data_IF_665854721252
#
_entry.id   IF_665854721252
#
_cell.length_a   1.000
_cell.length_b   1.000
_cell.length_c   1.000
_cell.angle_alpha   90.00
_cell.angle_beta   90.00
_cell.angle_gamma   90.00
#
_symmetry.space_group_name_H-M   'P 1'
#
loop_
_entity.id
_entity.type
_entity.pdbx_description
1 polymer ?
#
# COMPACT_ATOMS: atom_id res chain seq x y z
N UNK A 1 -8.30 34.86 7.56
CA UNK A 1 -7.23 33.58 7.45
C UNK A 1 -7.75 32.65 8.94
N UNK A 2 -8.19 31.90 8.30
CA UNK A 2 -8.45 30.03 9.25
C UNK A 2 -7.30 30.15 9.99
N UNK A 3 -8.02 29.59 11.33
CA UNK A 3 -8.18 28.28 11.57
C UNK A 3 -7.10 27.05 11.99
N UNK A 4 -7.06 27.14 13.70
CA UNK A 4 -7.44 26.49 14.40
C UNK A 4 -6.72 25.03 14.62
N UNK A 5 -6.52 24.26 15.02
CA UNK A 5 -6.03 24.31 16.63
C UNK A 5 -5.11 23.42 17.24
N UNK A 6 -3.59 24.66 17.09
CA UNK A 6 -2.51 23.66 17.67
C UNK A 6 -3.07 24.27 19.39
N UNK A 7 -3.98 23.91 19.67
CA UNK A 7 -3.95 24.59 21.07
C UNK A 7 -4.58 23.47 22.21
N UNK A 8 -5.07 22.13 21.53
CA UNK A 8 -5.80 20.95 22.23
C UNK A 8 -4.75 20.17 22.65
N UNK A 9 -3.30 19.70 21.63
CA UNK A 9 -2.67 19.05 22.06
C UNK A 9 -1.27 19.89 22.93
N UNK A 10 -1.32 20.74 23.09
CA UNK A 10 -0.70 21.87 23.69
C UNK A 10 -1.64 22.15 25.01
N UNK A 11 -2.92 22.53 25.06
CA UNK A 11 -3.42 21.96 26.42
C UNK A 11 -3.63 21.06 27.10
N UNK A 12 -3.29 19.88 26.18
CA UNK A 12 -2.96 18.46 27.01
C UNK A 12 -1.54 18.30 27.28
N UNK A 13 -0.31 18.24 27.02
CA UNK A 13 1.12 18.67 27.47
C UNK A 13 0.88 19.91 28.60
N UNK A 14 0.36 20.80 28.45
CA UNK A 14 0.28 21.70 29.42
C UNK A 14 -0.34 21.56 30.49
N UNK A 15 -1.37 20.52 30.81
CA UNK A 15 -2.32 19.69 31.58
C UNK A 15 -1.73 18.97 32.00
N UNK A 16 -1.23 18.18 31.32
CA UNK A 16 0.26 17.17 31.92
C UNK A 16 1.49 17.85 32.75
N UNK A 17 1.88 18.36 32.11
CA UNK A 17 2.81 19.58 32.57
C UNK A 17 2.51 20.16 33.68
N UNK A 18 1.77 20.46 34.07
CA UNK A 18 0.70 21.30 34.86
C UNK A 18 0.49 20.50 36.21
N UNK A 19 -0.06 18.70 35.81
CA UNK A 19 -0.28 17.89 36.99
C UNK A 19 1.13 17.40 37.62
N UNK A 20 2.13 17.20 36.48
CA UNK A 20 3.26 17.02 37.06
C UNK A 20 3.75 18.24 38.11
N UNK A 21 3.96 19.41 37.24
CA UNK A 21 4.33 20.76 38.50
C UNK A 21 3.15 21.09 39.08
N UNK A 22 2.26 20.57 39.78
CA UNK A 22 1.09 20.74 40.33
C UNK A 22 1.08 19.82 41.58
N UNK A 23 0.66 19.05 40.87
CA UNK A 23 0.95 17.41 41.59
C UNK A 23 1.48 16.07 42.16
N UNK A 24 3.03 16.11 41.52
CA UNK A 24 4.36 15.34 42.19
C UNK A 24 5.06 16.20 42.32
N UNK A 25 5.69 17.26 41.44
CA UNK A 25 7.03 18.01 41.88
C UNK A 25 7.04 18.67 43.22
N UNK A 26 8.38 19.27 43.62
CA UNK A 26 8.54 20.30 44.60
C UNK A 26 7.57 21.59 45.12
N UNK A 27 6.85 22.15 43.75
CA UNK A 27 6.11 23.04 44.04
C UNK A 27 4.72 22.72 44.19
N UNK A 28 4.26 21.32 44.42
CA UNK A 28 3.45 21.14 44.98
C UNK A 28 2.87 20.83 46.54
N UNK A 29 4.17 21.27 47.07
CA UNK A 29 3.88 21.06 48.25
C UNK A 29 3.60 22.30 49.07
N UNK A 30 3.42 22.90 48.95
CA UNK A 30 2.58 24.30 49.28
C UNK A 30 1.30 24.54 49.06
N UNK A 31 0.48 23.50 48.68
CA UNK A 31 -1.01 23.57 48.13
C UNK A 31 -2.10 23.06 48.91
N UNK A 32 -1.26 21.69 49.52
CA UNK A 32 -2.19 20.89 49.99
C UNK A 32 -1.77 20.54 52.03
N UNK A 33 -2.56 20.94 52.39
CA UNK A 33 -2.29 21.40 54.12
C UNK A 33 -1.87 20.45 54.80
N UNK A 34 -2.02 18.94 54.12
CA UNK A 34 -1.15 17.88 54.73
C UNK A 34 -1.58 16.89 53.41
N UNK A 35 -0.11 15.97 53.70
CA UNK A 35 -0.46 14.75 52.83
C UNK A 35 -1.08 14.06 52.38
N UNK A 36 -2.67 13.82 53.34
CA UNK A 36 -3.44 13.32 53.23
C UNK A 36 -4.77 14.20 52.59
N UNK A 37 -5.18 15.08 52.50
CA UNK A 37 -5.33 16.03 51.45
C UNK A 37 -5.00 16.04 50.18
N UNK A 38 -3.69 16.03 49.96
CA UNK A 38 -3.06 15.40 48.56
C UNK A 38 -3.07 14.26 48.17
N UNK A 39 -2.86 12.90 48.63
CA UNK A 39 -4.04 11.60 48.39
C UNK A 39 -5.13 11.74 48.36
N UNK A 40 -6.38 11.92 48.74
CA UNK A 40 -7.40 12.56 48.30
C UNK A 40 -8.08 12.90 47.46
N UNK A 41 -7.42 13.97 47.53
CA UNK A 41 -7.75 14.60 45.41
C UNK A 41 -7.24 14.09 44.64
N UNK A 42 -5.97 13.51 44.31
CA UNK A 42 -4.90 12.67 43.48
C UNK A 42 -6.44 11.22 43.64
N UNK A 43 -6.65 10.56 44.30
CA UNK A 43 -7.69 9.38 44.10
C UNK A 43 -8.69 10.30 43.54
N UNK A 44 -9.13 11.18 43.94
CA UNK A 44 -10.58 11.98 43.03
C UNK A 44 -9.90 12.78 41.68
N UNK A 45 -8.61 12.75 41.50
CA UNK A 45 -8.01 12.84 39.99
C UNK A 45 -7.90 11.38 39.61
N UNK A 46 -7.28 10.47 40.22
CA UNK A 46 -7.23 9.11 39.10
C UNK A 46 -8.83 8.80 38.31
N UNK A 47 -10.00 8.82 38.83
CA UNK A 47 -10.93 9.20 37.67
C UNK A 47 -11.03 9.74 36.82
N UNK A 48 -10.93 10.61 36.76
CA UNK A 48 -10.24 11.36 35.31
C UNK A 48 -8.99 11.26 34.31
N UNK A 49 -7.81 10.53 34.89
CA UNK A 49 -7.27 10.26 34.04
C UNK A 49 -7.42 8.49 33.91
N UNK A 50 -7.80 9.22 32.04
CA UNK A 50 -7.92 8.51 30.97
C UNK A 50 -6.73 7.71 30.74
N UNK A 51 -6.98 6.40 30.96
CA UNK A 51 -5.66 5.62 30.29
C UNK A 51 -5.43 5.96 29.09
N UNK A 52 -4.17 6.30 28.71
CA UNK A 52 -4.24 6.79 27.35
C UNK A 52 -3.12 5.19 26.73
N UNK A 53 -3.66 4.48 25.74
CA UNK A 53 -3.28 3.10 24.98
C UNK A 53 -3.41 2.98 23.64
N UNK A 54 -2.63 2.62 22.67
CA UNK A 54 -3.54 2.48 21.64
C UNK A 54 -3.22 0.55 21.25
N UNK A 55 -4.20 0.31 20.69
CA UNK A 55 -3.78 -1.16 20.31
C UNK A 55 -3.92 -1.27 19.10
N UNK A 56 -2.84 -1.81 18.29
CA UNK A 56 -2.66 -2.24 17.65
C UNK A 56 -3.62 -2.92 16.47
N UNK A 57 -4.12 -3.53 15.67
CA UNK A 57 -4.64 -3.96 15.41
C UNK A 57 -4.13 -5.18 13.96
N UNK A 58 -3.48 -6.21 14.28
CA UNK A 58 -2.82 -7.32 13.32
C UNK A 58 -3.73 -7.49 12.34
N UNK A 59 -3.93 -6.97 11.50
CA UNK A 59 -4.86 -7.41 10.42
C UNK A 59 -4.59 -8.34 9.68
N UNK A 60 -3.29 -9.33 9.44
CA UNK A 60 -3.18 -10.69 9.07
C UNK A 60 -4.20 -11.91 10.12
N UNK A 61 -4.42 -11.14 11.32
CA UNK A 61 -5.69 -12.18 12.20
C UNK A 61 -6.35 -11.56 12.13
N UNK A 62 -7.39 -13.23 12.56
CA UNK A 62 -9.40 -12.79 12.03
C UNK A 62 -9.48 -13.92 10.91
N UNK A 63 -10.70 -13.81 10.54
CA UNK A 63 -11.39 -14.71 9.99
C UNK A 63 -12.00 -13.93 8.72
N UNK A 64 -11.23 -14.64 7.51
CA UNK A 64 -11.70 -13.74 6.38
C UNK A 64 -12.86 -14.56 5.68
N UNK A 65 -14.03 -13.58 4.97
CA UNK A 65 -14.82 -14.72 4.15
C UNK A 65 -14.72 -13.66 2.77
N UNK A 66 -14.53 -13.78 1.72
CA UNK A 66 -14.40 -13.21 0.27
C UNK A 66 -13.30 -12.58 0.28
N UNK A 67 -12.50 -12.51 1.28
CA UNK A 67 -11.45 -11.14 1.64
C UNK A 67 -10.33 -11.97 1.23
N UNK A 68 -8.87 -10.64 1.51
CA UNK A 68 -7.61 -11.09 1.93
C UNK A 68 -7.11 -9.91 2.03
N UNK A 69 -5.68 -10.49 2.61
CA UNK A 69 -4.47 -9.15 3.26
C UNK A 69 -3.37 -9.11 2.15
N UNK A 70 -3.82 -8.17 1.85
CA UNK A 70 -2.58 -7.89 0.00
C UNK A 70 -2.22 -6.30 0.38
N UNK A 71 -0.86 -6.42 0.57
CA UNK A 71 -0.16 -5.48 0.66
C UNK A 71 -0.39 -4.43 2.24
N UNK A 72 0.01 -5.44 2.97
CA UNK A 72 -1.06 -4.90 4.79
C UNK A 72 -2.07 -4.15 4.65
N UNK A 73 -2.78 -4.18 3.47
CA UNK A 73 -4.40 -4.12 3.71
C UNK A 73 -5.16 -5.28 3.48
N UNK A 74 -6.40 -4.86 3.35
CA UNK A 74 -7.74 -5.97 3.35
C UNK A 74 -7.99 -5.66 1.96
N UNK A 75 -8.18 -6.88 0.94
CA UNK A 75 -9.00 -6.38 0.07
C UNK A 75 -9.95 -7.45 -0.19
N UNK A 76 -11.30 -7.42 -1.09
CA UNK A 76 -11.66 -8.51 -1.99
C UNK A 76 -10.86 -9.36 -2.34
N UNK A 77 -11.11 -10.54 -2.33
CA UNK A 77 -10.64 -11.65 -2.43
C UNK A 77 -10.52 -11.94 -4.27
N UNK A 78 -9.43 -12.04 -4.48
CA UNK A 78 -9.29 -12.31 -6.01
C UNK A 78 -10.05 -13.93 -6.82
N UNK A 79 -11.14 -13.96 -7.17
CA UNK A 79 -11.58 -15.07 -7.60
C UNK A 79 -11.62 -15.33 -9.13
N UNK A 80 -10.74 -14.97 -10.00
CA UNK A 80 -10.31 -15.21 -11.27
C UNK A 80 -9.82 -14.14 -12.03
N UNK A 81 -8.71 -14.37 -13.00
CA UNK A 81 -8.58 -13.31 -14.42
C UNK A 81 -9.21 -13.56 -15.30
N UNK A 82 -9.91 -12.32 -15.92
CA UNK A 82 -10.68 -12.31 -17.33
C UNK A 82 -9.25 -11.66 -18.01
N UNK A 83 -9.10 -11.97 -19.13
CA UNK A 83 -8.78 -10.78 -20.47
C UNK A 83 -8.98 -9.57 -20.73
N UNK A 84 -8.32 -8.69 -20.03
CA UNK A 84 -8.39 -7.37 -20.84
C UNK A 84 -8.12 -6.93 -22.09
N UNK A 85 -8.00 -5.58 -22.36
CA UNK A 85 -7.71 -5.30 -23.64
C UNK A 85 -6.08 -5.19 -23.62
N UNK A 86 -5.70 -5.71 -24.58
CA UNK A 86 -4.48 -5.99 -25.14
C UNK A 86 -3.52 -4.24 -25.24
N UNK A 87 -2.25 -4.17 -24.55
CA UNK A 87 -1.63 -2.88 -24.28
C UNK A 87 -0.71 -3.26 -25.18
N UNK A 88 0.27 -2.08 -25.69
CA UNK A 88 1.81 -1.97 -25.88
C UNK A 88 2.42 -2.79 -25.27
N UNK A 89 3.34 -3.74 -25.84
CA UNK A 89 4.53 -4.24 -25.44
C UNK A 89 5.90 -3.68 -25.19
N UNK A 90 6.27 -2.78 -25.94
CA UNK A 90 7.08 -1.96 -26.45
C UNK A 90 7.26 -0.08 -26.48
N UNK A 91 7.85 -0.37 -24.91
CA UNK A 91 7.66 1.46 -24.29
C UNK A 91 7.99 1.86 -26.22
N UNK A 92 7.35 3.02 -26.40
CA UNK A 92 8.09 4.37 -27.48
C UNK A 92 9.46 4.05 -27.66
N UNK A 93 10.17 4.41 -28.72
CA UNK A 93 11.58 4.43 -28.56
C UNK A 93 11.65 5.50 -28.79
N UNK A 94 12.88 6.15 -28.52
CA UNK A 94 13.19 7.74 -28.83
C UNK A 94 14.50 7.98 -29.72
N UNK A 95 14.90 6.71 -30.13
CA UNK A 95 16.42 6.89 -30.87
C UNK A 95 16.44 5.19 -31.25
N UNK A 96 17.57 5.17 -32.34
CA UNK A 96 17.94 3.69 -32.11
C UNK A 96 18.74 2.99 -31.04
N UNK A 97 17.79 1.62 -30.99
CA UNK A 97 17.56 1.15 -29.91
C UNK A 97 18.40 -0.61 -29.89
N UNK A 98 19.72 -1.45 -29.51
CA UNK A 98 19.88 -2.55 -29.91
C UNK A 98 19.27 -3.44 -30.17
N UNK A 99 18.02 -3.42 -29.32
CA UNK A 99 16.96 -4.43 -29.85
C UNK A 99 15.80 -4.57 -30.93
N UNK A 100 16.63 -3.40 -31.65
CA UNK A 100 15.18 -3.01 -33.09
C UNK A 100 16.33 -3.33 -33.79
N UNK A 101 16.04 -4.96 -34.72
CA UNK A 101 16.89 -5.01 -36.35
C UNK A 101 16.40 -5.04 -37.49
N UNK A 102 16.83 -4.81 -38.35
CA UNK A 102 16.66 -4.85 -39.46
C UNK A 102 17.17 -5.80 -40.53
N UNK A 103 17.13 -6.20 -41.79
CA UNK A 103 18.26 -6.54 -42.95
C UNK A 103 18.01 -5.52 -43.95
N UNK A 104 17.59 -4.09 -43.81
CA UNK A 104 17.42 -3.61 -44.69
C UNK A 104 16.84 -1.70 -44.14
N UNK A 105 16.99 -1.14 -44.04
CA UNK A 105 17.27 0.08 -43.96
C UNK A 105 17.65 1.23 -44.89
N UNK A 106 17.12 2.64 -45.10
CA UNK A 106 17.44 3.19 -45.62
C UNK A 106 18.96 4.92 -44.82
N UNK A 107 19.54 5.61 -45.01
CA UNK A 107 19.79 6.73 -43.92
C UNK A 107 18.67 8.04 -43.47
N UNK A 108 18.58 7.45 -42.45
CA UNK A 108 16.83 8.53 -42.12
C UNK A 108 16.10 8.08 -41.82
N UNK A 109 16.16 6.89 -41.92
CA UNK A 109 14.45 5.93 -42.26
C UNK A 109 14.68 4.82 -41.51
N UNK A 110 15.22 4.78 -40.01
CA UNK A 110 15.93 3.69 -38.96
C UNK A 110 14.71 2.83 -38.58
N UNK A 111 14.96 1.32 -38.74
CA UNK A 111 13.73 0.78 -38.08
C UNK A 111 13.01 1.25 -36.46
N UNK A 112 14.02 1.53 -35.49
CA UNK A 112 13.37 2.19 -34.72
C UNK A 112 12.26 3.51 -34.83
N UNK A 113 12.10 4.09 -35.64
CA UNK A 113 11.16 4.81 -35.96
C UNK A 113 9.73 4.29 -36.60
N UNK A 114 9.45 3.16 -36.77
CA UNK A 114 8.50 2.38 -36.38
C UNK A 114 8.17 2.14 -34.94
N UNK A 115 9.14 1.94 -34.08
CA UNK A 115 8.55 1.46 -33.07
C UNK A 115 8.64 2.71 -31.81
N UNK A 116 8.27 4.22 -32.76
CA UNK A 116 8.20 4.98 -31.47
C UNK A 116 7.12 5.61 -30.96
N UNK A 117 6.41 4.94 -31.32
CA UNK A 117 4.50 5.23 -30.29
C UNK A 117 3.75 6.09 -31.06
N UNK A 118 4.27 6.64 -32.21
CA UNK A 118 3.61 7.76 -33.23
C UNK A 118 3.44 7.56 -34.62
N UNK A 119 2.69 7.73 -35.33
CA UNK A 119 2.68 8.03 -36.76
C UNK A 119 3.34 9.55 -37.12
N UNK A 120 4.40 9.11 -37.97
CA UNK A 120 5.27 10.47 -38.26
C UNK A 120 4.39 11.14 -39.01
N UNK A 121 4.31 12.47 -39.08
CA UNK A 121 3.83 13.57 -40.04
C UNK A 121 3.90 13.84 -41.16
N UNK A 122 2.86 14.30 -41.83
CA UNK A 122 2.88 14.66 -43.43
C UNK A 122 4.05 15.17 -43.92
N UNK A 123 4.43 13.99 -45.08
CA UNK A 123 5.55 14.77 -46.19
C UNK A 123 6.75 15.18 -45.56
N UNK A 124 7.57 14.59 -44.88
CA UNK A 124 8.79 14.87 -43.99
C UNK A 124 9.92 13.76 -44.33
N UNK A 125 8.79 12.59 -44.57
CA UNK A 125 9.99 11.50 -44.38
C UNK A 125 10.49 11.09 -43.01
N UNK A 126 10.36 11.69 -42.29
CA UNK A 126 10.99 11.77 -40.85
C UNK A 126 10.23 11.20 -39.99
N UNK A 127 10.30 9.80 -39.64
CA UNK A 127 9.84 9.09 -38.90
C UNK A 127 8.97 7.73 -39.12
N UNK A 128 9.42 7.22 -40.32
CA UNK A 128 9.59 5.88 -40.97
C UNK A 128 10.79 5.19 -40.77
N UNK A 129 10.41 3.84 -40.39
CA UNK A 129 11.21 2.80 -41.26
C UNK A 129 11.23 2.71 -42.84
N UNK A 130 12.04 2.95 -43.43
CA UNK A 130 12.50 2.68 -45.29
C UNK A 130 13.11 1.61 -45.73
N UNK A 131 12.69 0.97 -46.62
CA UNK A 131 13.51 0.14 -47.15
C UNK A 131 14.15 0.77 -48.54
N UNK A 132 15.07 -0.18 -49.13
CA UNK A 132 15.67 -0.26 -50.37
C UNK A 132 15.17 -0.82 -51.37
N UNK A 133 14.88 -1.91 -50.83
CA UNK A 133 14.10 -3.34 -51.58
C UNK A 133 12.78 -3.47 -51.13
N UNK A 134 11.84 -4.15 -52.47
CA UNK A 134 10.33 -4.28 -51.75
C UNK A 134 9.72 -5.61 -51.15
N UNK A 135 10.31 -6.44 -50.99
CA UNK A 135 10.22 -7.74 -50.62
C UNK A 135 11.18 -8.43 -50.17
N UNK A 136 11.37 -9.63 -48.91
CA UNK A 136 12.48 -10.36 -48.61
C UNK A 136 12.80 -9.73 -47.11
N UNK A 137 12.22 -8.39 -47.19
CA UNK A 137 12.66 -7.20 -45.77
C UNK A 137 12.17 -7.94 -44.25
N UNK A 138 12.77 -7.48 -43.23
CA UNK A 138 12.11 -7.61 -42.07
C UNK A 138 12.58 -6.97 -41.17
N UNK A 139 11.84 -6.04 -40.26
CA UNK A 139 12.02 -5.19 -38.64
C UNK A 139 11.02 -6.58 -37.69
N UNK A 140 12.59 -6.74 -37.18
CA UNK A 140 12.47 -7.36 -35.57
C UNK A 140 12.89 -6.51 -34.29
N UNK A 141 11.90 -6.93 -33.51
CA UNK A 141 12.48 -6.85 -32.13
C UNK A 141 12.92 -8.07 -30.92
N UNK A 142 13.61 -7.88 -30.31
CA UNK A 142 13.86 -8.27 -29.24
C UNK A 142 14.00 -7.85 -27.54
N UNK A 143 12.69 -8.81 -26.77
CA UNK A 143 12.21 -8.86 -25.50
C UNK A 143 13.16 -8.80 -24.58
N UNK A 144 13.34 -8.61 -23.27
CA UNK A 144 14.51 -8.56 -22.27
C UNK A 144 13.97 -9.95 -21.91
N UNK A 145 12.99 -10.24 -21.57
CA UNK A 145 11.89 -11.55 -21.55
C UNK A 145 10.77 -12.08 -22.48
N UNK A 146 10.71 -13.03 -21.89
CA UNK A 146 10.16 -14.20 -23.20
C UNK A 146 8.30 -13.71 -22.78
N UNK A 147 7.66 -12.81 -23.55
CA UNK A 147 6.86 -11.90 -23.97
C UNK A 147 5.56 -12.56 -24.97
N UNK A 148 4.49 -13.01 -24.43
CA UNK A 148 3.15 -13.52 -25.36
C UNK A 148 2.43 -12.01 -26.09
N UNK A 149 3.21 -11.96 -27.45
CA UNK A 149 2.24 -11.17 -28.20
C UNK A 149 0.74 -11.60 -28.94
N UNK A 150 -0.33 -11.10 -28.63
CA UNK A 150 -1.40 -11.94 -29.28
C UNK A 150 -2.30 -10.77 -30.44
N UNK A 151 -1.44 -9.48 -30.93
CA UNK A 151 -1.97 -8.71 -31.67
C UNK A 151 -0.90 -7.91 -32.03
N UNK A 152 -0.95 -7.33 -33.38
CA UNK A 152 0.17 -6.37 -34.27
C UNK A 152 -0.56 -5.53 -34.77
N UNK A 153 0.13 -3.87 -34.49
CA UNK A 153 -0.82 -3.06 -35.41
C UNK A 153 0.04 -2.34 -36.14
N UNK A 154 -0.22 -2.30 -37.63
CA UNK A 154 0.92 -1.37 -38.75
C UNK A 154 0.24 -0.07 -38.94
N UNK A 155 0.88 0.64 -39.28
CA UNK A 155 0.19 2.12 -39.80
C UNK A 155 0.55 2.89 -40.13
N UNK A 156 0.23 3.88 -41.14
CA UNK A 156 0.82 4.68 -42.49
C UNK A 156 1.34 5.78 -41.36
N UNK A 157 2.28 7.00 -42.30
CA UNK A 157 1.68 8.66 -41.70
C UNK A 157 0.83 8.85 -42.10
N UNK A 158 0.66 10.16 -40.80
CA UNK A 158 -0.53 10.59 -40.93
C UNK A 158 -1.34 11.86 -42.20
N UNK A 159 0.07 11.88 -42.82
CA UNK A 159 -0.33 12.80 -44.24
C UNK A 159 -0.69 11.37 -45.29
N UNK A 160 -0.65 10.11 -45.13
CA UNK A 160 -0.93 9.60 -46.47
C UNK A 160 0.38 9.64 -47.60
N UNK A 161 1.25 10.06 -47.68
CA UNK A 161 2.33 10.04 -48.34
C UNK A 161 3.28 8.67 -48.69
N UNK A 162 2.73 7.50 -47.71
CA UNK A 162 3.36 6.54 -47.84
C UNK A 162 2.49 5.09 -48.34
N UNK A 163 1.05 5.55 -48.42
CA UNK A 163 -0.10 4.62 -48.61
C UNK A 163 0.85 3.59 -49.92
N UNK A 164 1.12 3.81 -50.83
CA UNK A 164 1.58 2.87 -52.14
C UNK A 164 3.05 2.12 -51.74
N UNK A 165 3.59 2.41 -50.54
CA UNK A 165 4.72 2.21 -50.12
C UNK A 165 4.29 1.23 -48.64
N UNK A 166 3.32 1.12 -48.08
CA UNK A 166 2.74 -0.26 -47.41
C UNK A 166 3.25 -1.64 -47.36
N UNK A 167 3.34 -2.48 -46.46
CA UNK A 167 3.50 -3.92 -46.85
C UNK A 167 2.19 -4.60 -47.25
N UNK A 168 2.28 -5.19 -48.65
CA UNK A 168 1.14 -6.10 -49.35
C UNK A 168 1.08 -7.26 -48.30
N UNK A 169 2.15 -7.94 -48.64
CA UNK A 169 1.86 -9.17 -47.86
C UNK A 169 3.13 -9.49 -46.81
N UNK A 170 2.63 -9.93 -45.94
CA UNK A 170 4.01 -10.56 -45.22
C UNK A 170 4.04 -11.78 -43.87
N UNK A 171 4.39 -11.97 -43.02
CA UNK A 171 4.35 -13.08 -41.83
C UNK A 171 4.53 -12.49 -40.79
N UNK A 172 4.07 -12.35 -39.94
CA UNK A 172 4.75 -11.87 -38.74
C UNK A 172 4.95 -13.41 -37.83
N UNK A 173 6.11 -13.04 -37.21
CA UNK A 173 6.86 -14.15 -36.59
C UNK A 173 7.55 -14.32 -35.69
N UNK A 174 7.59 -15.48 -34.55
CA UNK A 174 8.39 -15.05 -33.57
C UNK A 174 10.03 -16.48 -34.05
N UNK A 175 11.23 -16.52 -32.75
CA UNK A 175 12.16 -17.50 -32.64
C UNK A 175 11.77 -18.42 -31.83
N UNK A 176 11.71 -19.50 -31.82
CA UNK A 176 11.45 -20.67 -31.19
C UNK A 176 12.52 -21.41 -30.60
N UNK A 177 13.62 -20.85 -30.71
CA UNK A 177 14.87 -21.09 -30.51
C UNK A 177 16.12 -21.99 -31.52
N UNK A 178 15.17 -22.30 -32.54
CA UNK A 178 15.92 -23.28 -33.78
C UNK A 178 15.77 -22.23 -34.78
N UNK A 179 14.32 -21.61 -35.02
CA UNK A 179 13.76 -21.25 -35.94
C UNK A 179 12.44 -20.12 -36.10
N UNK A 180 12.50 -19.47 -37.09
CA UNK A 180 11.11 -18.61 -37.20
C UNK A 180 9.33 -19.41 -37.44
N UNK A 181 9.49 -19.10 -36.34
CA UNK A 181 7.53 -19.60 -36.11
C UNK A 181 6.74 -18.58 -37.13
N UNK A 182 5.55 -19.10 -37.67
CA UNK A 182 4.81 -18.21 -38.22
C UNK A 182 3.29 -17.83 -37.41
N UNK A 183 3.21 -16.99 -36.98
CA UNK A 183 2.30 -16.61 -36.03
C UNK A 183 1.08 -15.89 -36.62
N UNK A 184 1.16 -15.64 -37.97
CA UNK A 184 0.01 -14.89 -38.79
C UNK A 184 0.40 -14.56 -40.00
N UNK A 185 -0.22 -14.67 -41.07
CA UNK A 185 -0.03 -14.53 -42.53
C UNK A 185 -0.78 -13.00 -43.16
N UNK A 186 -0.55 -12.47 -44.32
CA UNK A 186 -1.13 -11.59 -44.59
C UNK A 186 -1.11 -11.46 -46.55
N UNK A 187 -1.57 -11.51 -47.34
CA UNK A 187 -1.45 -11.40 -48.34
C UNK A 187 -2.23 -10.12 -48.93
N UNK A 188 -2.11 -10.30 -50.04
CA UNK A 188 -2.97 -8.95 -51.01
C UNK A 188 -3.39 -7.93 -49.90
N UNK A 189 -2.57 -7.55 -49.23
CA UNK A 189 -3.28 -5.82 -48.29
C UNK A 189 -3.23 -4.79 -49.10
N UNK A 190 -4.13 -4.34 -49.37
CA UNK A 190 -3.73 -2.87 -49.89
C UNK A 190 -4.72 -1.70 -49.39
N UNK A 191 -5.02 -0.64 -50.38
CA UNK A 191 -6.11 0.50 -50.16
C UNK A 191 -6.00 1.10 -48.53
N UNK A 192 -4.79 1.15 -47.76
CA UNK A 192 -4.25 2.06 -47.20
C UNK A 192 -5.16 3.46 -47.44
N UNK A 193 -5.31 4.22 -46.38
CA UNK A 193 -6.15 5.67 -45.81
C UNK A 193 -5.25 6.34 -45.23
N UNK A 194 -5.00 7.53 -45.21
CA UNK A 194 -4.29 8.59 -44.58
C UNK A 194 -4.75 8.30 -42.61
N UNK A 195 -3.56 7.94 -42.16
CA UNK A 195 -3.92 8.10 -40.65
C UNK A 195 -4.41 6.91 -40.24
N UNK A 196 -4.58 5.90 -41.28
CA UNK A 196 -4.97 4.57 -40.48
C UNK A 196 -3.94 3.65 -40.30
N UNK A 197 -4.24 3.07 -38.53
CA UNK A 197 -3.67 2.03 -38.28
C UNK A 197 -4.58 0.78 -37.92
N UNK A 198 -4.05 -0.43 -38.81
CA UNK A 198 -4.60 -1.48 -39.07
C UNK A 198 -4.36 -2.75 -37.78
N UNK A 199 -5.32 -3.01 -37.25
CA UNK A 199 -5.07 -4.16 -36.15
C UNK A 199 -4.61 -5.40 -36.69
N UNK A 200 -4.02 -6.73 -36.49
CA UNK A 200 -4.21 -8.05 -36.68
C UNK A 200 -3.92 -9.05 -35.90
N UNK A 201 -4.76 -9.35 -35.29
CA UNK A 201 -4.59 -10.48 -34.29
C UNK A 201 -3.98 -11.98 -34.64
N UNK A 202 -2.65 -12.40 -33.98
CA UNK A 202 -2.03 -13.64 -33.99
C UNK A 202 -2.91 -14.98 -33.82
N UNK A 203 -2.57 -15.85 -34.83
CA UNK A 203 -3.76 -16.96 -35.14
C UNK A 203 -2.98 -18.37 -34.03
N UNK A 204 -1.42 -17.85 -34.15
CA UNK A 204 -0.90 -18.67 -32.99
C UNK A 204 -0.30 -18.00 -31.88
N UNK A 205 -0.28 -18.27 -30.65
CA UNK A 205 0.32 -17.68 -29.69
C UNK A 205 1.17 -18.10 -28.88
N UNK A 206 2.15 -17.51 -28.49
CA UNK A 206 3.46 -18.32 -27.48
C UNK A 206 4.18 -17.36 -26.56
N UNK A 207 4.53 -17.55 -25.54
CA UNK A 207 6.19 -16.90 -25.08
C UNK A 207 7.02 -17.25 -26.00
N UNK A 208 7.40 -16.00 -26.50
CA UNK A 208 8.90 -15.47 -27.27
C UNK A 208 9.68 -14.12 -27.11
N UNK A 209 11.12 -15.06 -27.10
CA UNK A 209 11.65 -12.70 -26.94
C UNK A 209 12.21 -11.82 -27.88
N UNK A 210 11.76 -12.96 -29.48
CA UNK A 210 12.24 -12.42 -30.60
C UNK A 210 11.33 -12.55 -31.81
N UNK A 211 10.56 -11.15 -32.20
CA UNK A 211 9.48 -11.56 -33.07
C UNK A 211 10.01 -10.44 -34.25
N UNK A 212 9.42 -10.65 -35.05
CA UNK A 212 9.26 -9.67 -36.36
C UNK A 212 8.52 -9.74 -37.52
N UNK A 213 8.45 -8.60 -37.92
CA UNK A 213 7.36 -8.58 -39.32
C UNK A 213 7.93 -8.86 -40.69
N UNK A 214 7.98 -9.63 -41.15
CA UNK A 214 8.42 -10.77 -42.31
C UNK A 214 7.58 -10.22 -43.59
N UNK A 215 8.47 -9.25 -44.73
CA UNK A 215 7.71 -8.45 -45.22
C UNK A 215 8.03 -9.25 -46.89
N UNK A 216 7.31 -9.85 -47.61
CA UNK A 216 7.13 -10.65 -48.62
C UNK A 216 6.51 -9.72 -49.89
N UNK A 217 5.64 -8.97 -49.57
CA UNK A 217 5.61 -7.99 -51.05
C UNK A 217 5.26 -6.82 -50.00
N UNK A 218 5.34 -5.92 -51.04
CA UNK A 218 5.09 -4.27 -50.81
C UNK A 218 4.17 -3.58 -51.96
N UNK A 219 3.51 -2.86 -51.67
CA UNK A 219 2.62 -1.71 -52.72
C UNK A 219 2.92 -1.14 -53.54
N UNK A 220 4.28 -1.11 -53.29
CA UNK A 220 5.39 -0.69 -54.40
C UNK A 220 6.76 -1.33 -54.62
N UNK A 221 6.96 -1.05 -55.79
CA UNK A 221 8.06 -1.53 -56.96
C UNK A 221 9.46 -0.87 -55.77
N UNK A 222 9.76 -0.42 -55.62
CA UNK A 222 10.68 0.74 -54.47
C UNK A 222 11.36 0.28 -53.20
N UNK A 223 10.38 -0.10 -52.82
CA UNK A 223 10.38 -0.61 -51.27
C UNK A 223 9.31 -0.80 -50.15
N UNK A 224 9.79 -0.30 -48.84
CA UNK A 224 8.31 -0.59 -47.76
C UNK A 224 8.84 0.58 -47.10
N UNK A 225 7.47 1.24 -46.64
CA UNK A 225 7.83 2.37 -45.52
C UNK A 225 7.11 2.31 -44.72
N UNK A 226 6.97 1.95 -43.53
CA UNK A 226 5.88 1.51 -42.12
C UNK A 226 6.18 3.09 -41.29
N UNK A 227 5.32 3.26 -40.95
CA UNK A 227 5.59 4.76 -39.92
C UNK A 227 4.90 4.10 -38.72
N UNK A 228 4.47 2.96 -38.44
CA UNK A 228 4.03 2.89 -36.88
C UNK A 228 3.92 1.18 -37.08
N UNK A 229 4.56 0.32 -36.58
CA UNK A 229 4.14 -0.73 -35.78
C UNK A 229 4.27 -1.28 -34.45
N UNK A 230 3.10 -1.67 -34.11
CA UNK A 230 3.10 -1.88 -32.03
C UNK A 230 2.52 -3.24 -32.59
N UNK A 231 3.46 -4.27 -30.86
CA UNK A 231 3.00 -5.18 -30.74
C UNK A 231 2.62 -5.36 -29.45
N UNK A 232 1.76 -5.70 -29.29
CA UNK A 232 0.35 -6.19 -28.34
C UNK A 232 0.29 -7.55 -27.57
N UNK A 233 0.64 -7.21 -26.15
CA UNK A 233 0.84 -8.06 -25.47
C UNK A 233 -0.24 -8.38 -24.63
N UNK A 234 -1.36 -9.76 -24.43
CA UNK A 234 -2.49 -10.45 -23.38
C UNK A 234 -2.18 -9.36 -21.90
N UNK A 235 -3.30 -8.66 -21.47
CA UNK A 235 -3.36 -7.97 -20.17
C UNK A 235 -4.53 -9.14 -19.28
N UNK A 236 -4.19 -8.99 -18.14
CA UNK A 236 -4.98 -9.80 -17.43
C UNK A 236 -5.86 -9.11 -16.47
N UNK A 237 -7.11 -8.26 -16.48
CA UNK A 237 -7.86 -7.82 -15.04
C UNK A 237 -8.33 -8.85 -14.38
N UNK A 238 -7.84 -8.60 -12.89
CA UNK A 238 -7.83 -9.47 -11.57
C UNK A 238 -9.61 -9.31 -11.49
N UNK A 239 -10.41 -10.52 -11.53
CA UNK A 239 -11.59 -10.29 -10.93
C UNK A 239 -11.56 -10.44 -9.78
N UNK A 240 -12.40 -9.62 -8.86
CA UNK A 240 -12.48 -10.16 -7.25
C UNK A 240 -13.88 -10.47 -6.93
N UNK A 241 -13.66 -11.12 -5.77
CA UNK A 241 -15.31 -11.15 -5.34
C UNK A 241 -16.57 -10.02 -5.10
N UNK A 242 -17.38 -9.93 -5.73
CA UNK A 242 -18.20 -9.02 -5.33
C UNK A 242 -18.82 -8.69 -3.98
N UNK A 243 -18.20 -8.79 -3.01
CA UNK A 243 -18.34 -8.63 -1.42
C UNK A 243 -17.88 -9.76 -0.74
N UNK A 244 -17.41 -9.46 0.31
CA UNK A 244 -16.89 -10.25 1.72
C UNK A 244 -16.27 -9.48 2.79
N UNK A 245 -16.12 -10.49 3.72
CA UNK A 245 -15.90 -9.47 5.10
C UNK A 245 -14.47 -10.10 5.43
N UNK A 246 -14.18 -9.19 6.61
CA UNK A 246 -12.90 -9.88 7.28
C UNK A 246 -13.28 -9.73 9.11
N UNK A 247 -13.37 -10.31 10.06
CA UNK A 247 -13.41 -10.30 11.50
C UNK A 247 -12.16 -10.19 12.61
N UNK A 248 -12.02 -9.85 13.17
CA UNK A 248 -11.22 -9.07 13.71
C UNK A 248 -10.95 -10.28 15.09
N UNK A 249 -9.92 -10.68 15.60
CA UNK A 249 -9.66 -11.71 16.78
C UNK A 249 -10.38 -10.91 18.30
N UNK A 250 -10.44 -11.12 19.29
CA UNK A 250 -11.20 -10.67 20.28
C UNK A 250 -10.20 -9.67 20.95
N UNK A 251 -10.26 -8.31 20.86
CA UNK A 251 -9.10 -7.10 21.28
C UNK A 251 -9.65 -6.91 22.66
N UNK A 252 -8.72 -7.33 23.65
CA UNK A 252 -9.06 -6.65 24.90
C UNK A 252 -8.07 -5.67 25.16
N UNK A 253 -8.93 -4.62 25.21
CA UNK A 253 -8.14 -2.65 25.17
C UNK A 253 -7.80 -2.73 26.60
N UNK A 254 -7.43 -4.09 27.58
CA UNK A 254 -6.51 -4.22 28.84
C UNK A 254 -7.19 -3.70 30.10
N UNK A 255 -6.64 -3.93 31.07
CA UNK A 255 -7.36 -3.77 32.40
C UNK A 255 -7.24 -2.00 32.62
N UNK A 256 -8.28 -1.98 33.37
CA UNK A 256 -8.56 -0.74 33.91
C UNK A 256 -8.92 0.64 32.42
N UNK A 257 -9.67 0.06 31.66
CA UNK A 257 -10.25 0.43 30.55
C UNK A 257 -11.69 1.38 31.33
N UNK A 258 -11.78 2.88 30.81
CA UNK A 258 -13.07 3.22 31.28
C UNK A 258 -14.09 3.80 30.02
N UNK A 259 -13.07 4.21 28.72
CA UNK A 259 -14.05 5.15 27.92
C UNK A 259 -13.36 4.62 26.31
N UNK A 260 -13.62 4.21 25.17
CA UNK A 260 -13.05 4.62 24.02
C UNK A 260 -13.15 5.60 23.43
N UNK A 261 -12.08 6.38 23.05
CA UNK A 261 -11.92 7.64 22.71
C UNK A 261 -11.35 7.99 21.11
N UNK A 262 -11.10 6.96 20.46
CA UNK A 262 -10.69 6.43 19.12
C UNK A 262 -10.98 5.36 18.65
N UNK A 263 -10.80 5.30 17.52
CA UNK A 263 -10.61 3.47 16.72
C UNK A 263 -10.00 3.81 15.67
N UNK A 264 -8.92 3.93 15.16
CA UNK A 264 -7.94 3.70 14.23
C UNK A 264 -8.28 2.50 13.18
N UNK A 265 -8.56 2.53 11.63
CA UNK A 265 -8.58 1.37 11.30
C UNK A 265 -8.01 1.72 9.79
N UNK A 266 -7.06 1.73 9.43
CA UNK A 266 -6.17 1.98 8.39
C UNK A 266 -5.98 0.16 7.01
N UNK A 267 -6.52 0.93 5.80
CA UNK A 267 -6.29 0.36 5.07
C UNK A 267 -7.10 -0.12 3.71
N UNK A 268 -7.52 0.66 2.97
CA UNK A 268 -7.87 -0.07 1.84
C UNK A 268 -7.47 0.57 0.27
N UNK A 269 -7.00 -0.32 -0.63
CA UNK A 269 -6.99 -0.25 -1.95
C UNK A 269 -8.22 0.12 -2.51
N UNK A 270 -9.24 1.08 -3.20
CA UNK A 270 -10.06 0.77 -3.71
C UNK A 270 -9.43 1.19 -4.94
N UNK A 271 -9.90 -0.15 -5.81
CA UNK A 271 -10.54 -0.14 -7.38
C UNK A 271 -12.00 0.72 -6.71
N UNK A 272 -12.02 1.97 -8.22
CA UNK A 272 -12.90 2.70 -8.38
C UNK A 272 -14.15 2.34 -7.96
N UNK A 273 -14.80 1.47 -7.62
CA UNK A 273 -16.28 1.20 -6.95
C UNK A 273 -16.38 0.50 -5.70
N UNK A 274 -15.78 0.21 -4.84
CA UNK A 274 -15.61 -0.91 -3.50
C UNK A 274 -16.05 0.49 -2.49
N UNK A 275 -17.46 0.00 -2.00
CA UNK A 275 -17.67 -0.07 -0.83
C UNK A 275 -17.32 -0.55 0.56
N UNK A 276 -16.92 0.20 1.70
CA UNK A 276 -16.36 -0.40 2.63
C UNK A 276 -17.58 0.25 3.85
N UNK A 277 -17.96 -0.73 4.99
CA UNK A 277 -18.49 -0.87 6.12
C UNK A 277 -18.17 -1.50 7.69
N UNK A 278 -17.74 -0.51 8.52
CA UNK A 278 -16.82 -0.89 9.48
C UNK A 278 -17.81 -0.99 10.55
N UNK A 279 -17.99 -2.11 11.40
CA UNK A 279 -19.03 -2.74 12.27
C UNK A 279 -18.06 -3.15 13.49
N UNK A 280 -18.50 -2.60 14.60
CA UNK A 280 -18.18 -3.15 16.08
C UNK A 280 -19.33 -4.07 16.66
N UNK A 281 -19.07 -5.07 17.66
CA UNK A 281 -19.19 -5.77 18.57
C UNK A 281 -18.53 -5.87 19.54
N UNK A 282 -19.16 -5.35 20.70
CA UNK A 282 -18.70 -5.38 22.43
C UNK A 282 -18.86 -6.47 23.20
N UNK A 283 -18.04 -6.60 24.19
CA UNK A 283 -17.91 -6.79 25.29
C UNK A 283 -17.85 -6.96 26.51
N UNK A 284 -18.03 -7.09 27.72
CA UNK A 284 -17.69 -6.96 29.11
C UNK A 284 -16.94 -8.30 29.44
N UNK A 285 -17.34 -9.62 29.13
CA UNK A 285 -16.75 -10.50 29.76
C UNK A 285 -15.43 -11.44 28.78
N UNK A 286 -15.49 -10.83 27.25
CA UNK A 286 -14.67 -11.46 26.33
C UNK A 286 -14.83 -12.84 25.69
N UNK A 287 -16.31 -12.67 26.09
CA UNK A 287 -16.97 -14.53 25.84
C UNK A 287 -18.19 -13.79 25.15
N UNK A 288 -19.05 -13.55 25.52
CA UNK A 288 -20.66 -13.14 25.31
C UNK A 288 -20.55 -11.52 24.44
N UNK A 289 -20.82 -11.90 23.17
CA UNK A 289 -20.72 -10.09 22.29
C UNK A 289 -21.81 -9.94 21.90
N UNK A 290 -22.10 -8.53 21.38
CA UNK A 290 -23.60 -8.05 21.06
C UNK A 290 -23.38 -8.49 19.63
N UNK A 291 -24.93 -8.61 19.14
CA UNK A 291 -24.26 -8.24 17.21
C UNK A 291 -23.57 -7.26 17.33
N UNK A 292 -22.89 -7.44 15.75
CA UNK A 292 -22.31 -6.37 14.93
C UNK A 292 -23.27 -5.52 14.63
N UNK A 293 -22.74 -3.83 14.76
CA UNK A 293 -23.67 -3.32 14.92
C UNK A 293 -22.60 -1.67 14.37
N UNK A 294 -22.81 -0.92 13.28
CA UNK A 294 -22.27 0.37 12.35
C UNK A 294 -21.30 0.60 13.79
N UNK A 295 -20.01 1.09 12.80
CA UNK A 295 -18.94 1.45 14.03
C UNK A 295 -18.92 3.54 13.94
N UNK A 296 -19.45 4.25 14.71
CA UNK A 296 -19.74 5.39 15.08
C UNK A 296 -17.70 5.37 15.51
N UNK A 297 -17.27 6.15 14.89
CA UNK A 297 -15.49 7.01 15.49
C UNK A 297 -16.05 7.79 16.25
N UNK A 298 -17.47 8.45 16.31
CA UNK A 298 -17.21 9.80 17.36
C UNK A 298 -18.53 9.47 18.74
N UNK A 299 -18.52 8.14 18.67
CA UNK A 299 -19.58 7.35 19.93
C UNK A 299 -18.59 5.74 19.75
N UNK A 300 -17.39 5.16 20.01
CA UNK A 300 -16.95 4.03 19.54
C UNK A 300 -17.87 3.13 21.52
N UNK A 301 -17.68 2.16 21.22
CA UNK A 301 -18.08 1.28 21.70
C UNK A 301 -17.44 1.48 23.65
N UNK A 302 -17.85 1.50 24.44
CA UNK A 302 -17.77 1.42 25.80
C UNK A 302 -17.35 0.84 26.59
N UNK A 303 -16.99 -0.55 25.65
CA UNK A 303 -16.67 -1.74 27.01
C UNK A 303 -14.98 -2.39 26.38
N UNK A 304 -14.57 -2.88 27.31
CA UNK A 304 -13.18 -3.78 27.63
C UNK A 304 -13.10 -4.49 26.06
N UNK A 305 -13.35 -5.21 25.52
CA UNK A 305 -13.55 -6.33 25.04
C UNK A 305 -14.51 -5.86 23.72
N UNK A 306 -13.51 -5.76 22.41
CA UNK A 306 -14.51 -5.62 21.21
C UNK A 306 -13.94 -6.54 20.09
N UNK A 307 -14.75 -6.56 19.26
CA UNK A 307 -14.48 -7.16 18.08
C UNK A 307 -14.90 -6.16 16.58
N UNK A 308 -14.01 -6.22 15.66
CA UNK A 308 -14.23 -5.37 14.66
C UNK A 308 -14.22 -6.32 13.23
N UNK A 309 -15.79 -5.86 12.38
CA UNK A 309 -15.94 -6.41 11.12
C UNK A 309 -15.73 -5.28 10.01
N UNK A 310 -14.82 -5.68 9.15
CA UNK A 310 -15.00 -5.28 7.91
C UNK A 310 -15.87 -5.67 6.84
N UNK A 311 -16.57 -4.99 6.20
CA UNK A 311 -17.37 -5.58 5.12
C UNK A 311 -17.36 -4.70 3.86
N UNK A 312 -17.07 -5.34 2.75
CA UNK A 312 -16.64 -4.92 1.47
C UNK A 312 -17.71 -5.05 0.67
N UNK A 313 -18.43 -4.65 -0.49
CA UNK A 313 -19.23 -4.65 -1.30
C UNK A 313 -18.40 -3.95 -2.51
N UNK A 314 -18.59 -4.21 -4.16
CA UNK A 314 -18.09 -3.78 -5.53
C UNK A 314 -19.34 -3.22 -5.66
N UNK A 315 -19.65 -2.11 -5.93
CA UNK A 315 -20.72 -1.75 -6.62
C UNK A 315 -20.10 0.07 -7.23
N UNK A 316 -21.05 -0.26 -8.68
CA UNK A 316 -20.43 1.04 -9.09
C UNK A 316 -21.46 2.24 -8.89
N UNK A 317 -20.13 3.68 -8.35
CA UNK A 317 -20.40 5.19 -8.19
C UNK A 317 -20.21 5.42 -6.56
N UNK A 318 -19.42 6.16 -6.62
CA UNK A 318 -18.46 6.61 -5.65
C UNK A 318 -19.25 7.25 -4.73
N UNK A 319 -18.35 6.99 -2.98
CA UNK A 319 -18.11 7.64 -1.87
C UNK A 319 -17.25 7.90 -1.67
N UNK A 320 -17.03 9.01 -0.81
CA UNK A 320 -15.66 10.19 -0.82
C UNK A 320 -14.78 9.58 0.08
N UNK A 321 -13.40 9.53 -0.35
CA UNK A 321 -12.61 9.22 0.52
C UNK A 321 -12.40 9.97 1.87
N UNK A 322 -12.03 8.54 2.87
CA UNK A 322 -11.58 8.75 4.17
C UNK A 322 -9.82 8.49 4.44
N UNK A 323 -9.15 9.24 4.72
CA UNK A 323 -7.68 9.03 4.84
C UNK A 323 -7.66 9.23 7.02
N UNK A 324 -6.42 8.71 7.09
CA UNK A 324 -5.81 9.00 8.14
C UNK A 324 -5.10 7.93 8.24
N UNK A 325 -3.60 7.94 9.01
CA UNK A 325 -2.31 7.87 8.63
C UNK A 325 -1.65 7.85 10.21
N UNK A 326 -0.80 6.91 10.70
CA UNK A 326 0.03 7.07 11.70
C UNK A 326 1.16 6.12 11.56
N UNK A 327 2.39 6.81 11.85
CA UNK A 327 3.47 6.00 11.85
C UNK A 327 4.18 5.97 13.55
N UNK A 328 4.71 4.61 13.90
CA UNK A 328 5.09 4.01 15.21
C UNK A 328 6.73 4.42 15.75
N UNK A 329 7.24 5.03 15.31
CA UNK A 329 8.74 5.51 15.51
C UNK A 329 8.67 6.38 16.49
N UNK A 330 7.68 7.34 16.46
CA UNK A 330 7.96 8.58 17.15
C UNK A 330 7.79 8.31 18.82
N UNK A 331 8.77 9.18 19.55
CA UNK A 331 9.47 8.79 20.86
C UNK A 331 8.39 9.67 21.43
N UNK A 332 7.00 10.41 20.81
CA UNK A 332 5.85 11.38 21.63
C UNK A 332 4.74 10.01 21.81
N UNK A 333 4.77 8.94 21.33
CA UNK A 333 4.29 7.98 21.31
C UNK A 333 4.28 6.68 22.08
N UNK A 334 5.43 6.78 23.13
CA UNK A 334 5.43 5.91 24.42
C UNK A 334 6.08 6.17 25.27
N UNK A 335 5.42 6.30 27.10
CA UNK A 335 5.44 7.08 28.16
C UNK A 335 6.24 6.13 28.79
N UNK A 336 7.37 6.98 29.32
CA UNK A 336 8.34 6.12 30.63
C UNK A 336 7.38 6.34 32.26
N UNK A 337 7.53 5.25 32.77
CA UNK A 337 7.06 5.13 34.13
C UNK A 337 8.00 5.37 34.72
N UNK A 338 7.62 6.47 35.75
CA UNK A 338 8.83 6.59 37.38
C UNK A 338 8.99 5.62 38.25
N UNK A 339 9.78 5.72 39.33
CA UNK A 339 9.80 5.07 40.83
C UNK A 339 8.80 4.37 41.33
N UNK A 340 7.66 5.38 41.42
CA UNK A 340 6.53 5.75 42.06
C UNK A 340 5.40 4.62 41.69
N UNK A 341 5.11 4.56 40.47
CA UNK A 341 3.93 4.53 39.27
C UNK A 341 4.34 2.85 39.01
N UNK A 342 3.40 2.27 39.24
CA UNK A 342 3.53 0.67 38.78
C UNK A 342 2.28 0.58 37.49
N UNK A 343 2.38 -0.19 36.48
CA UNK A 343 1.07 -0.65 35.71
C UNK A 343 1.09 -2.05 35.47
N UNK A 344 0.41 -2.24 36.10
CA UNK A 344 -0.05 -4.19 36.86
C UNK A 344 -1.25 -3.92 36.56
N UNK A 345 -1.95 -3.71 35.46
CA UNK A 345 -3.37 -3.77 34.75
C UNK A 345 -4.27 -2.92 35.55
N UNK A 346 -3.89 -2.12 36.25
CA UNK A 346 -4.68 -0.81 36.73
C UNK A 346 -2.94 -0.10 36.72
N UNK A 347 -3.06 1.74 36.58
CA UNK A 347 -2.18 2.64 36.97
C UNK A 347 -2.30 2.67 38.44
N UNK A 348 -1.43 2.12 39.56
CA UNK A 348 -1.59 2.41 40.71
C UNK A 348 -0.15 2.90 41.46
N UNK A 349 -0.36 3.48 42.62
CA UNK A 349 0.95 3.98 43.32
C UNK A 349 1.47 2.50 44.16
N UNK A 350 2.97 2.59 43.60
CA UNK A 350 3.58 1.63 44.14
C UNK A 350 3.59 1.57 45.47
N UNK A 351 3.12 0.20 46.30
CA UNK A 351 3.02 0.09 47.43
C UNK A 351 4.05 -0.59 48.24
N UNK A 352 5.08 -0.82 47.61
CA UNK A 352 5.85 -2.16 48.01
C UNK A 352 7.25 -1.32 47.70
N UNK A 353 8.34 -1.60 47.81
CA UNK A 353 9.84 -1.42 47.27
C UNK A 353 10.75 -1.78 48.07
N UNK A 354 11.46 -1.90 47.15
CA UNK A 354 12.72 -2.92 47.16
C UNK A 354 13.77 -2.03 47.99
N UNK A 355 14.69 -1.79 48.79
CA UNK A 355 16.23 -1.10 48.86
C UNK A 355 17.18 -2.41 48.99
N UNK A 356 18.25 -1.86 48.48
CA UNK A 356 19.97 -3.09 48.50
C UNK A 356 20.54 -2.34 50.05
N UNK A 357 20.43 -3.51 50.55
CA UNK A 357 21.47 -3.09 51.96
C UNK A 357 23.10 -3.07 51.33
N UNK A 358 23.74 -2.03 52.38
CA UNK A 358 24.78 -1.41 52.12
C UNK A 358 25.72 -2.51 53.04
N UNK A 359 26.86 -3.14 53.08
CA UNK A 359 27.94 -3.97 54.24
C UNK A 359 28.56 -2.69 54.67
N UNK A 360 28.36 -2.94 56.03
CA UNK A 360 29.29 -1.60 56.61
C UNK A 360 30.55 -2.29 57.15
N UNK A 361 31.48 -1.74 58.39
CA UNK A 361 32.33 -2.61 59.06
C UNK A 361 31.87 -3.81 59.61
N UNK A 362 33.00 -4.78 60.07
CA UNK A 362 32.84 -6.11 60.48
C UNK A 362 32.74 -5.59 62.51
N UNK A 363 31.54 -6.36 62.96
CA UNK A 363 31.31 -6.08 64.29
C UNK A 363 31.56 -7.12 64.89
N UNK A 364 32.34 -7.83 65.99
CA UNK A 364 33.12 -8.76 66.57
C UNK A 364 32.71 -10.02 65.42
N UNK A 365 32.26 -11.02 65.51
CA UNK A 365 32.16 -12.22 64.26
C UNK A 365 31.18 -12.00 63.32
N UNK A 366 30.40 -10.85 63.13
CA UNK A 366 29.15 -10.64 62.37
C UNK A 366 29.39 -9.01 61.24
N UNK A 367 28.79 -8.91 60.51
CA UNK A 367 28.99 -8.05 59.28
C UNK A 367 27.34 -7.11 59.73
N UNK A 368 27.58 -5.72 59.61
CA UNK A 368 26.36 -4.72 59.55
C UNK A 368 25.97 -4.60 58.25
N UNK A 369 24.79 -4.33 58.44
CA UNK A 369 24.06 -4.20 57.14
C UNK A 369 23.71 -3.19 57.37
N UNK A 370 23.26 -1.99 56.21
CA UNK A 370 22.33 -0.77 56.86
C UNK A 370 21.21 -0.23 55.27
N UNK A 371 20.47 0.50 55.15
CA UNK A 371 20.08 1.19 54.16
C UNK A 371 18.89 2.11 54.59
N UNK A 372 19.28 3.55 54.30
CA UNK A 372 18.66 4.67 54.41
C UNK A 372 17.30 4.80 54.09
N UNK A 373 16.04 4.77 54.46
CA UNK A 373 15.03 5.17 53.88
C UNK A 373 14.59 6.46 53.64
N UNK A 374 14.54 7.38 52.95
CA UNK A 374 13.57 8.40 53.01
C UNK A 374 12.46 8.59 53.25
N UNK A 375 11.96 8.65 54.32
CA UNK A 375 10.36 8.87 54.93
C UNK A 375 9.67 10.04 54.35
N UNK A 376 9.93 10.80 53.86
CA UNK A 376 9.32 12.24 53.28
C UNK A 376 8.32 11.79 52.11
N UNK A 377 9.06 10.32 51.67
CA UNK A 377 8.40 9.77 49.75
C UNK A 377 7.21 9.14 50.77
N UNK A 378 6.46 9.03 51.92
CA UNK A 378 5.46 7.98 52.46
C UNK A 378 4.79 8.43 53.25
N UNK A 379 3.44 8.10 52.94
CA UNK A 379 2.55 8.83 53.70
C UNK A 379 2.24 7.95 55.24
N UNK A 380 2.68 6.33 55.04
CA UNK A 380 2.86 5.47 55.89
C UNK A 380 3.37 4.46 55.49
N UNK A 381 4.22 4.25 56.54
CA UNK A 381 5.33 2.73 56.42
C UNK A 381 4.73 1.88 57.66
N UNK A 382 3.78 0.76 56.66
CA UNK A 382 3.18 -0.33 57.64
C UNK A 382 3.92 -1.49 58.06
N UNK A 383 5.06 -1.98 57.55
CA UNK A 383 5.84 -2.63 57.51
C UNK A 383 7.13 -2.37 57.01
N UNK A 384 8.12 -2.96 57.79
CA UNK A 384 9.53 -3.61 56.99
C UNK A 384 10.02 -4.78 56.98
N UNK A 385 9.87 -5.31 56.10
CA UNK A 385 10.42 -6.64 55.74
C UNK A 385 12.19 -6.43 55.50
N UNK A 386 12.94 -7.04 56.06
CA UNK A 386 14.50 -7.93 55.79
C UNK A 386 14.18 -9.55 55.26
N UNK A 387 14.63 -9.04 53.82
CA UNK A 387 14.68 -10.29 53.30
C UNK A 387 16.01 -10.90 52.59
#
# INVERSE_FOLDING_TARGET
MDVISLGLASSALRRSTDLDQNVIAPSAEGRFPTVDSRLDWLEGQASKIKAAGSNQLDLSQGTFTDTELSGGKIQLRAVGLIAGSPENAISPLSGSDSAVTTNDQLSSYEAWRALDGSQASSGTGIGTWKTSIPSNVWLQYEFSTPTKIVQYNLGCEAGGSNLGWMPKSWQFQAWDGSGWTVLDSRSNVSDWLASEIRAFTCSKIGMYQRYRLYITDSNSTAGVRLSFLQMLKETALTLYATSGTWESPVIDLSQGWIDTTLIEIINQESPPSTRVSLEAASSSDGVTFTGFSQLDPASPPDTRYIKIKVSMSASSSAVSNVNLDFNQLDSMNQYALDQFVTADGKLQLRTSYFNTMTEGTSINSGKLFSCPIDRSLFKKITQIEVR
#
